data_IF_778285715527
#
_entry.id   IF_778285715527
#
_cell.length_a   1.000
_cell.length_b   1.000
_cell.length_c   1.000
_cell.angle_alpha   90.00
_cell.angle_beta   90.00
_cell.angle_gamma   90.00
#
_symmetry.space_group_name_H-M   'P 1'
#
loop_
_entity.id
_entity.type
_entity.pdbx_description
1 polymer ?
#
# COMPACT_ATOMS: atom_id res chain seq x y z
N UNK A 1 14.90 33.64 2.76
CA UNK A 1 14.12 31.95 1.88
C UNK A 1 14.44 30.51 3.42
N UNK A 2 15.15 31.03 4.75
CA UNK A 2 15.62 30.21 5.46
C UNK A 2 14.44 29.83 6.34
N UNK A 3 14.08 31.51 6.82
CA UNK A 3 12.58 30.71 8.00
C UNK A 3 11.54 30.90 7.66
N UNK A 4 11.33 30.06 6.08
CA UNK A 4 9.91 29.31 6.00
C UNK A 4 10.19 27.82 6.01
N UNK A 5 11.63 27.42 5.91
CA UNK A 5 12.05 25.65 5.72
C UNK A 5 11.75 25.12 7.45
N UNK A 6 12.45 25.75 8.17
CA UNK A 6 12.24 25.86 9.73
C UNK A 6 10.89 25.76 9.98
N UNK A 7 10.08 26.54 10.08
CA UNK A 7 8.61 26.07 10.35
C UNK A 7 7.88 25.02 9.76
N UNK A 8 8.63 24.72 8.36
CA UNK A 8 8.35 23.37 7.56
C UNK A 8 8.89 21.85 8.34
N UNK A 9 10.11 22.66 8.83
CA UNK A 9 10.29 21.09 9.46
C UNK A 9 9.66 20.72 11.48
N UNK A 10 9.42 22.02 11.61
CA UNK A 10 8.87 21.93 13.24
C UNK A 10 7.55 21.37 12.95
N UNK A 11 6.44 22.18 12.27
CA UNK A 11 4.71 21.47 11.62
C UNK A 11 5.02 20.11 10.89
N UNK A 12 5.98 19.81 10.08
CA UNK A 12 5.90 18.77 9.56
C UNK A 12 6.01 17.36 10.46
N UNK A 13 7.56 17.88 11.21
CA UNK A 13 7.84 17.11 12.47
C UNK A 13 6.87 16.62 13.31
N UNK A 14 6.20 17.51 14.07
CA UNK A 14 4.64 17.08 14.42
C UNK A 14 3.89 16.19 13.69
N UNK A 15 3.32 16.35 12.68
CA UNK A 15 2.31 16.58 12.07
C UNK A 15 2.66 14.61 11.96
N UNK A 16 3.99 14.53 11.49
CA UNK A 16 4.18 12.96 11.37
C UNK A 16 3.95 12.40 13.15
N UNK A 17 4.62 12.88 13.73
CA UNK A 17 4.21 12.31 15.30
C UNK A 17 3.20 11.71 15.28
N UNK A 18 2.17 12.94 15.18
CA UNK A 18 0.68 12.80 15.28
C UNK A 18 0.22 11.56 14.82
N UNK A 19 0.36 11.47 13.06
CA UNK A 19 -0.18 10.72 12.46
C UNK A 19 0.98 9.15 13.02
N UNK A 20 1.39 9.13 13.23
CA UNK A 20 1.87 7.88 14.02
C UNK A 20 2.07 7.66 14.75
N UNK A 21 1.51 7.94 16.17
CA UNK A 21 0.92 7.94 17.26
C UNK A 21 -0.70 6.97 16.71
N UNK A 22 -1.43 8.35 16.20
CA UNK A 22 -2.74 7.45 15.30
C UNK A 22 -2.58 6.24 14.77
N UNK A 23 -1.51 5.99 14.20
CA UNK A 23 -1.08 4.39 13.34
C UNK A 23 -0.89 3.60 14.62
N UNK A 24 -0.21 3.76 15.81
CA UNK A 24 0.71 2.57 16.72
C UNK A 24 -1.44 2.60 17.80
N UNK A 25 -1.98 3.88 17.83
CA UNK A 25 -3.06 3.38 18.98
C UNK A 25 -4.05 3.16 18.38
N UNK A 26 -4.50 3.84 17.24
CA UNK A 26 -5.94 2.95 16.25
C UNK A 26 -5.57 2.93 14.85
N UNK A 27 -4.59 1.23 14.49
CA UNK A 27 -4.20 0.83 13.56
C UNK A 27 -5.20 0.37 12.42
N UNK A 28 -6.66 -0.15 12.54
CA UNK A 28 -7.60 -0.09 12.19
C UNK A 28 -8.50 0.70 11.26
N UNK A 29 -8.49 1.93 12.41
CA UNK A 29 -9.12 3.36 12.04
C UNK A 29 -8.20 4.02 11.27
N UNK A 30 -7.22 3.96 11.45
CA UNK A 30 -6.39 4.59 10.17
C UNK A 30 -5.94 3.86 8.68
N UNK A 31 -5.87 2.40 8.67
CA UNK A 31 -6.56 2.17 7.69
C UNK A 31 -7.79 2.53 6.98
N UNK A 32 -8.90 2.64 7.48
CA UNK A 32 -10.16 3.04 7.19
C UNK A 32 -10.35 4.19 6.61
N UNK A 33 -9.29 5.24 7.26
CA UNK A 33 -9.57 6.62 6.45
C UNK A 33 -8.22 6.73 5.60
N UNK A 34 -7.24 5.84 5.54
CA UNK A 34 -6.69 5.42 4.52
C UNK A 34 -6.96 5.58 3.16
N UNK A 35 -7.73 4.55 3.07
CA UNK A 35 -8.49 3.96 2.14
C UNK A 35 -9.23 4.39 1.55
N UNK A 36 -10.07 5.26 2.47
CA UNK A 36 -11.30 6.96 2.08
C UNK A 36 -10.78 7.58 1.47
N UNK A 37 -9.36 7.78 1.64
CA UNK A 37 -8.47 8.95 0.99
C UNK A 37 -7.91 8.34 -0.45
N UNK A 38 -7.09 7.22 -0.11
CA UNK A 38 -7.08 6.61 -1.66
C UNK A 38 -8.47 6.55 -2.64
N UNK A 39 -9.67 6.07 -2.14
CA UNK A 39 -10.90 6.11 -3.11
C UNK A 39 -10.79 7.28 -3.76
N UNK A 40 -11.17 8.26 -2.90
CA UNK A 40 -11.51 9.41 -3.14
C UNK A 40 -10.69 10.18 -4.38
N UNK A 41 -9.19 10.10 -3.97
CA UNK A 41 -7.86 10.47 -5.09
C UNK A 41 -7.96 9.54 -6.36
N UNK A 42 -8.85 8.28 -6.57
CA UNK A 42 -8.62 7.69 -7.30
C UNK A 42 -10.17 8.08 -8.49
N UNK A 43 -11.42 8.72 -7.71
CA UNK A 43 -12.44 8.89 -8.30
C UNK A 43 -12.31 10.28 -8.84
N UNK A 44 -11.53 11.23 -7.89
CA UNK A 44 -10.90 12.25 -8.89
C UNK A 44 -9.95 12.08 -10.12
N UNK A 45 -9.12 11.11 -10.01
CA UNK A 45 -8.61 11.18 -11.43
C UNK A 45 -9.61 10.22 -12.62
N UNK A 46 -10.57 9.54 -11.89
CA UNK A 46 -11.40 8.86 -13.36
C UNK A 46 -12.14 10.14 -13.86
N UNK A 47 -12.75 11.22 -12.94
CA UNK A 47 -13.38 12.56 -13.12
C UNK A 47 -12.37 13.39 -14.32
N UNK A 48 -11.32 13.39 -13.87
CA UNK A 48 -10.34 14.30 -14.68
C UNK A 48 -9.89 13.47 -15.98
N UNK A 49 -9.91 12.41 -15.68
CA UNK A 49 -9.74 11.25 -17.22
C UNK A 49 -10.93 11.74 -17.81
N UNK A 50 -12.15 11.36 -17.63
CA UNK A 50 -13.24 11.33 -18.38
C UNK A 50 -13.88 12.77 -18.85
N UNK A 51 -13.40 14.36 -17.88
CA UNK A 51 -13.99 15.34 -18.15
C UNK A 51 -12.76 16.31 -18.78
N UNK A 52 -11.81 16.23 -18.47
CA UNK A 52 -11.03 16.92 -18.68
C UNK A 52 -10.01 16.48 -20.33
N UNK A 53 -9.29 14.96 -20.13
CA UNK A 53 -8.23 14.30 -20.87
C UNK A 53 -9.21 14.08 -22.15
N UNK A 54 -10.47 13.39 -21.74
CA UNK A 54 -10.92 12.34 -23.05
C UNK A 54 -11.37 13.02 -23.89
N UNK A 55 -11.91 14.65 -23.92
CA UNK A 55 -12.78 15.53 -24.73
C UNK A 55 -11.38 16.45 -25.70
N UNK A 56 -10.22 15.84 -24.98
CA UNK A 56 -8.92 15.96 -26.26
C UNK A 56 -8.44 15.43 -27.45
N UNK A 57 -9.33 13.74 -26.72
CA UNK A 57 -8.19 12.84 -27.41
C UNK A 57 -9.21 12.64 -29.33
N UNK A 58 -8.64 13.12 -30.08
CA UNK A 58 -8.97 12.64 -31.53
C UNK A 58 -9.54 10.65 -31.84
N UNK A 59 -8.03 10.26 -31.19
CA UNK A 59 -8.14 8.65 -31.89
C UNK A 59 -8.85 7.45 -31.29
N UNK A 60 -10.17 7.25 -31.96
CA UNK A 60 -11.11 6.48 -31.30
C UNK A 60 -10.94 5.21 -30.56
N UNK A 61 -9.89 4.42 -30.73
CA UNK A 61 -9.22 3.37 -30.33
C UNK A 61 -8.60 4.27 -28.80
N UNK A 62 -8.11 5.03 -28.50
CA UNK A 62 -7.29 5.63 -27.13
C UNK A 62 -8.83 6.24 -26.64
N UNK A 63 -9.33 6.79 -27.61
CA UNK A 63 -10.88 7.42 -26.35
C UNK A 63 -11.32 6.48 -25.91
N UNK A 64 -11.80 5.04 -26.43
CA UNK A 64 -12.16 4.35 -26.39
C UNK A 64 -11.81 3.85 -24.96
N UNK A 65 -10.40 3.22 -24.77
CA UNK A 65 -9.80 2.62 -23.53
C UNK A 65 -9.76 3.90 -22.76
N UNK A 66 -9.31 5.51 -22.68
CA UNK A 66 -9.34 6.03 -21.74
C UNK A 66 -10.97 6.54 -21.38
N UNK A 67 -11.92 5.92 -21.75
CA UNK A 67 -13.39 6.22 -21.61
C UNK A 67 -13.45 5.09 -20.74
N UNK A 68 -12.98 3.56 -20.85
CA UNK A 68 -13.20 2.41 -19.72
C UNK A 68 -12.25 3.11 -18.40
N UNK A 69 -10.97 3.40 -18.87
CA UNK A 69 -10.55 3.21 -17.71
C UNK A 69 -11.04 4.54 -16.65
N UNK A 70 -11.59 5.58 -16.89
CA UNK A 70 -12.12 6.95 -16.43
C UNK A 70 -13.07 5.80 -15.55
N UNK A 71 -14.03 5.46 -16.35
CA UNK A 71 -15.37 4.53 -15.73
C UNK A 71 -14.67 3.57 -14.27
N UNK A 72 -14.02 2.78 -14.73
CA UNK A 72 -13.09 2.14 -13.62
C UNK A 72 -12.75 2.18 -12.50
N UNK A 73 -11.88 4.12 -12.64
CA UNK A 73 -11.60 4.21 -11.80
C UNK A 73 -12.20 4.90 -10.98
N UNK A 74 -13.53 5.92 -11.14
CA UNK A 74 -14.28 6.08 -10.46
C UNK A 74 -15.39 5.29 -9.95
N UNK A 75 -15.72 3.62 -10.69
CA UNK A 75 -15.37 2.50 -9.66
C UNK A 75 -15.41 1.99 -8.26
N UNK A 76 -13.79 1.66 -9.04
CA UNK A 76 -13.49 0.68 -7.96
C UNK A 76 -12.62 2.20 -6.82
N UNK A 77 -12.59 3.62 -7.01
CA UNK A 77 -12.86 4.43 -6.66
C UNK A 77 -13.88 4.96 -5.23
N UNK A 78 -15.18 4.49 -5.70
CA UNK A 78 -16.59 4.44 -4.93
C UNK A 78 -16.34 3.36 -4.30
N UNK A 79 -16.15 2.20 -3.87
CA UNK A 79 -15.77 0.76 -3.59
C UNK A 79 -14.89 0.76 -2.67
N UNK A 80 -13.53 1.74 -3.14
CA UNK A 80 -12.36 1.65 -1.97
C UNK A 80 -12.79 2.97 -0.89
N UNK A 81 -13.81 3.67 -1.20
CA UNK A 81 -14.38 4.54 -0.26
C UNK A 81 -16.28 4.02 0.67
N UNK A 82 -16.91 3.02 0.02
CA UNK A 82 -17.64 2.49 0.72
C UNK A 82 -17.15 1.68 1.65
N UNK A 83 -16.66 0.57 0.62
CA UNK A 83 -16.85 -1.00 1.30
C UNK A 83 -15.41 -0.88 3.00
N UNK A 84 -14.84 -0.06 2.92
CA UNK A 84 -14.60 -0.12 4.56
C UNK A 84 -15.92 0.44 5.60
N UNK A 85 -16.86 1.32 5.26
CA UNK A 85 -18.13 1.98 6.08
C UNK A 85 -18.56 0.78 6.22
N UNK A 86 -18.75 -0.51 5.35
CA UNK A 86 -19.51 -1.22 5.46
C UNK A 86 -19.34 -2.75 5.91
N UNK A 87 -17.82 -2.84 5.95
CA UNK A 87 -16.73 -4.16 6.41
C UNK A 87 -15.68 -3.66 6.75
N UNK A 88 -15.76 -3.75 8.21
CA UNK A 88 -14.66 -3.17 9.02
C UNK A 88 -13.47 -4.01 8.54
N UNK A 89 -12.34 -3.46 7.61
CA UNK A 89 -11.42 -4.13 7.82
C UNK A 89 -10.93 -5.20 6.88
N UNK A 90 -11.98 -4.99 6.12
CA UNK A 90 -12.39 -6.10 4.57
C UNK A 90 -10.91 -5.52 3.21
N UNK A 91 -11.01 -4.17 3.28
CA UNK A 91 -10.22 -3.79 2.10
C UNK A 91 -8.58 -4.25 2.38
N UNK A 92 -8.69 -4.50 3.60
CA UNK A 92 -6.70 -4.60 4.08
C UNK A 92 -6.96 -6.15 4.19
N UNK A 93 -7.72 -7.19 4.73
CA UNK A 93 -7.98 -8.25 4.51
C UNK A 93 -7.72 -8.88 3.09
N UNK A 94 -8.68 -8.51 1.87
CA UNK A 94 -8.36 -8.52 0.77
C UNK A 94 -6.97 -7.87 0.46
N UNK A 95 -6.28 -7.67 0.55
CA UNK A 95 -4.93 -7.00 0.11
C UNK A 95 -3.91 -8.24 0.33
N UNK A 96 -4.00 -8.58 1.86
CA UNK A 96 -3.14 -9.49 2.27
C UNK A 96 -3.51 -11.24 1.70
N UNK A 97 -4.59 -11.53 1.33
CA UNK A 97 -5.32 -12.88 0.73
C UNK A 97 -4.77 -13.00 -0.56
N UNK A 98 -4.71 -11.54 -1.68
CA UNK A 98 -4.10 -11.92 -2.77
C UNK A 98 -2.99 -12.03 -2.83
N UNK A 99 -1.66 -10.87 -1.69
CA UNK A 99 -0.65 -11.16 -1.39
C UNK A 99 -0.14 -12.67 -0.76
N UNK A 100 -1.20 -13.62 -0.23
CA UNK A 100 -1.10 -15.00 0.01
C UNK A 100 -0.95 -15.87 -0.93
N UNK A 101 -2.01 -15.66 -1.83
CA UNK A 101 -2.10 -16.02 -3.11
C UNK A 101 -1.45 -16.52 -4.16
N UNK A 102 -0.67 -15.06 -3.92
CA UNK A 102 0.63 -14.75 -5.22
C UNK A 102 1.97 -15.26 -4.43
N UNK A 103 2.30 -15.79 -2.99
CA UNK A 103 3.30 -16.37 -2.77
C UNK A 103 2.86 -17.81 -2.76
N UNK A 104 1.86 -18.36 -2.60
CA UNK A 104 1.57 -19.87 -3.54
C UNK A 104 1.68 -19.92 -4.74
N UNK A 105 1.02 -19.02 -5.45
CA UNK A 105 1.53 -19.37 -6.73
C UNK A 105 3.43 -19.29 -7.32
N UNK A 106 3.94 -18.51 -6.46
CA UNK A 106 5.31 -18.26 -6.43
C UNK A 106 6.08 -19.64 -5.74
N UNK A 107 5.57 -20.12 -4.96
CA UNK A 107 6.15 -21.17 -4.37
C UNK A 107 5.84 -22.83 -5.36
N UNK A 108 5.03 -22.54 -6.01
CA UNK A 108 4.19 -23.35 -7.04
C UNK A 108 5.37 -22.88 -8.35
N UNK A 109 5.87 -21.64 -8.46
CA UNK A 109 6.91 -21.33 -9.72
C UNK A 109 8.46 -22.25 -9.32
N UNK A 110 8.60 -21.84 -7.79
CA UNK A 110 9.69 -22.22 -7.11
C UNK A 110 10.17 -23.79 -7.64
N UNK A 111 9.22 -24.73 -7.77
CA UNK A 111 9.35 -26.26 -7.42
C UNK A 111 9.46 -26.72 -8.75
N UNK A 112 9.04 -25.91 -10.03
CA UNK A 112 9.56 -26.02 -11.56
C UNK A 112 11.34 -25.51 -11.61
N UNK A 113 11.30 -24.65 -11.07
CA UNK A 113 12.56 -24.18 -11.25
C UNK A 113 13.50 -25.27 -10.75
N UNK A 114 12.90 -26.05 -9.22
CA UNK A 114 14.10 -27.11 -8.61
C UNK A 114 13.88 -28.33 -9.19
N UNK A 115 12.85 -28.47 -9.87
CA UNK A 115 12.77 -29.99 -10.99
C UNK A 115 13.91 -29.48 -11.94
N UNK A 116 13.55 -28.66 -12.71
CA UNK A 116 14.82 -28.52 -14.03
C UNK A 116 16.03 -27.75 -13.80
N UNK A 117 16.55 -27.53 -12.43
CA UNK A 117 17.97 -27.54 -11.77
C UNK A 117 18.48 -29.05 -11.42
N UNK A 118 17.07 -29.36 -10.42
CA UNK A 118 18.00 -31.02 -10.56
C UNK A 118 18.57 -32.02 -11.59
N UNK A 119 17.66 -31.65 -12.84
CA UNK A 119 18.20 -32.25 -13.93
C UNK A 119 19.07 -31.43 -14.77
N UNK A 120 19.68 -30.70 -14.59
CA UNK A 120 21.05 -29.85 -14.60
C UNK A 120 21.98 -29.78 -13.69
N UNK A 121 21.92 -30.90 -12.92
CA UNK A 121 23.15 -31.45 -11.53
C UNK A 121 23.63 -29.88 -10.63
N UNK A 122 22.62 -28.66 -10.81
CA UNK A 122 22.96 -27.75 -10.29
C UNK A 122 22.24 -27.62 -8.68
N UNK A 123 22.90 -26.89 -7.58
CA UNK A 123 22.53 -26.68 -6.26
C UNK A 123 21.28 -25.92 -6.41
N UNK A 124 20.00 -26.47 -5.70
CA UNK A 124 18.78 -26.31 -5.19
C UNK A 124 18.13 -25.63 -4.09
N UNK A 125 19.19 -25.82 -3.01
CA UNK A 125 18.63 -25.90 -1.92
C UNK A 125 18.45 -24.26 -1.30
N UNK A 126 19.01 -23.23 -2.58
CA UNK A 126 18.21 -21.60 -2.25
C UNK A 126 16.82 -21.64 -2.38
N UNK A 127 16.16 -22.50 -3.59
CA UNK A 127 14.77 -22.40 -3.99
C UNK A 127 14.15 -23.34 -3.37
N UNK A 128 14.65 -24.36 -2.50
CA UNK A 128 13.80 -25.50 -1.52
C UNK A 128 13.58 -24.26 -0.60
N UNK A 129 14.15 -23.34 -0.22
CA UNK A 129 13.98 -22.91 1.08
C UNK A 129 12.91 -21.45 0.90
N UNK A 130 13.18 -20.85 -0.27
CA UNK A 130 12.54 -19.77 -0.73
C UNK A 130 11.21 -20.45 -0.49
N UNK A 131 10.83 -21.40 -1.28
CA UNK A 131 9.57 -22.37 -1.26
C UNK A 131 8.83 -22.52 -0.03
N UNK A 132 9.63 -22.80 0.73
CA UNK A 132 8.98 -23.05 2.21
C UNK A 132 8.64 -21.91 3.03
N UNK A 133 9.52 -20.52 2.68
CA UNK A 133 9.21 -19.29 3.31
C UNK A 133 8.09 -18.89 2.66
N UNK A 134 7.62 -18.95 1.52
CA UNK A 134 6.77 -18.36 0.52
C UNK A 134 5.23 -19.38 0.96
N UNK A 135 5.33 -20.47 1.12
CA UNK A 135 4.14 -21.37 1.86
C UNK A 135 3.73 -20.84 3.23
N UNK A 136 5.44 -21.06 4.04
CA UNK A 136 4.91 -20.19 5.44
C UNK A 136 4.26 -18.90 5.58
N UNK A 137 4.68 -18.22 4.23
CA UNK A 137 4.44 -16.63 4.56
C UNK A 137 2.48 -16.83 4.29
N UNK A 138 2.51 -17.35 3.52
CA UNK A 138 0.85 -17.59 2.84
C UNK A 138 0.28 -17.28 3.99
N UNK A 139 0.72 -18.85 4.37
CA UNK A 139 -0.24 -19.35 5.58
C UNK A 139 -0.69 -18.38 6.74
N UNK A 140 0.44 -17.60 7.28
CA UNK A 140 0.54 -16.56 7.75
C UNK A 140 -0.28 -15.25 7.83
N UNK A 141 -0.26 -15.19 5.96
CA UNK A 141 -1.34 -14.05 5.98
C UNK A 141 -2.75 -14.46 5.63
N UNK A 142 -2.92 -15.67 5.45
CA UNK A 142 -4.54 -16.33 5.74
C UNK A 142 -4.96 -16.46 6.93
N UNK A 143 -4.17 -17.34 8.00
CA UNK A 143 -4.51 -17.36 9.05
C UNK A 143 -4.95 -15.89 10.02
N UNK A 144 -3.98 -14.84 9.79
CA UNK A 144 -3.49 -13.67 10.41
C UNK A 144 -3.62 -12.29 9.50
N UNK A 145 -5.11 -12.31 8.98
CA UNK A 145 -4.87 -11.09 7.81
C UNK A 145 -4.59 -9.59 9.02
N UNK A 146 -5.92 -9.69 9.64
CA UNK A 146 -5.82 -8.18 10.77
C UNK A 146 -5.06 -7.75 11.69
N UNK A 147 -4.04 -9.26 11.98
CA UNK A 147 -3.04 -9.01 13.34
C UNK A 147 -2.05 -8.64 12.10
N UNK A 148 -1.55 -8.87 11.12
CA UNK A 148 -0.31 -8.89 10.32
C UNK A 148 -0.84 -7.59 9.90
N UNK A 149 -1.83 -6.75 9.51
CA UNK A 149 -1.57 -6.21 8.84
C UNK A 149 -2.00 -4.63 10.10
N UNK A 150 -2.30 -4.99 10.99
CA UNK A 150 -2.33 -3.99 12.43
C UNK A 150 -0.79 -3.74 12.45
N UNK A 151 -0.44 -5.27 12.79
CA UNK A 151 1.55 -5.23 12.99
C UNK A 151 2.36 -4.05 11.57
N UNK A 152 1.47 -4.71 10.42
CA UNK A 152 2.56 -3.26 9.43
C UNK A 152 2.53 -2.13 9.83
N UNK A 153 1.04 -1.55 9.81
CA UNK A 153 0.89 -0.22 10.27
C UNK A 153 1.40 0.40 11.14
N UNK A 154 1.48 -0.33 12.99
CA UNK A 154 2.01 0.21 13.60
C UNK A 154 3.37 0.20 13.52
N UNK A 155 4.28 -0.58 12.76
CA UNK A 155 5.29 -0.75 12.33
C UNK A 155 5.83 0.65 11.69
N UNK A 156 5.20 0.62 10.51
CA UNK A 156 5.02 2.26 9.99
C UNK A 156 4.83 3.23 10.63
N UNK A 157 3.88 2.82 11.28
CA UNK A 157 3.97 4.41 12.43
C UNK A 157 4.96 4.75 13.50
N UNK A 158 5.72 3.66 13.90
CA UNK A 158 6.68 3.63 14.74
C UNK A 158 8.13 4.41 13.80
N UNK A 159 7.98 4.34 12.74
CA UNK A 159 9.26 4.99 11.50
C UNK A 159 8.67 6.05 11.23
N UNK A 160 7.34 6.50 11.30
CA UNK A 160 6.93 7.88 11.30
C UNK A 160 7.47 8.91 12.25
N UNK A 161 6.93 7.98 13.25
CA UNK A 161 7.37 9.21 14.59
C UNK A 161 8.55 9.16 15.15
N UNK A 162 9.84 7.99 14.67
CA UNK A 162 10.88 8.63 14.55
C UNK A 162 11.20 9.49 13.22
N UNK A 163 11.39 9.14 12.23
CA UNK A 163 11.25 10.65 11.05
C UNK A 163 10.48 11.77 11.52
N UNK A 164 9.75 12.24 12.55
CA UNK A 164 8.77 13.27 12.99
C UNK A 164 9.99 13.88 13.90
N UNK A 165 10.72 12.97 15.04
CA UNK A 165 11.66 13.18 15.47
C UNK A 165 12.98 13.67 15.29
N UNK A 166 13.55 12.96 13.85
CA UNK A 166 14.33 13.84 13.29
C UNK A 166 13.96 15.18 12.57
N UNK A 167 12.98 15.38 12.45
CA UNK A 167 12.51 16.57 12.03
C UNK A 167 12.21 17.71 12.60
N UNK A 168 12.01 17.71 14.01
CA UNK A 168 11.90 18.29 15.32
C UNK A 168 13.57 18.49 15.71
N UNK A 169 14.40 17.40 15.63
CA UNK A 169 15.88 17.47 15.90
C UNK A 169 16.65 18.62 14.86
N UNK A 170 16.22 18.68 13.75
CA UNK A 170 16.84 19.72 12.62
C UNK A 170 15.98 20.83 12.60
N UNK A 171 15.11 21.17 13.16
CA UNK A 171 14.18 22.38 13.43
C UNK A 171 15.28 23.15 14.64
N UNK A 172 15.95 21.92 15.68
CA UNK A 172 16.26 22.89 16.75
C UNK A 172 17.55 22.92 16.40
N UNK A 173 18.15 22.56 15.62
CA UNK A 173 19.65 22.40 14.75
C UNK A 173 19.75 23.76 14.29
N UNK A 174 18.94 24.09 13.28
CA UNK A 174 18.75 24.73 11.55
C UNK A 174 18.15 25.87 12.03
N UNK A 175 17.02 25.73 12.70
CA UNK A 175 15.88 26.49 12.59
C UNK A 175 15.62 27.37 13.94
N UNK A 176 16.13 27.46 15.27
CA UNK A 176 16.06 28.04 16.75
C UNK A 176 17.47 28.73 16.37
#
# INVERSE_FOLDING_TARGET
MQVSRDKWFLFGGILMILLGLVMLISPARFIEVFWILIGIAVILEGFITLFSVLPEIESPEVRKTLKIRGILAVAVGLVSVFLPLFVAGAAWAIMLYILGIEMLISAGLEFLVIRDMKAMDLPVREYVIEAVLLIALALVLFLFPFQIGTLFVRLVGVLIILGGGVGLYRWKTYGA
#
